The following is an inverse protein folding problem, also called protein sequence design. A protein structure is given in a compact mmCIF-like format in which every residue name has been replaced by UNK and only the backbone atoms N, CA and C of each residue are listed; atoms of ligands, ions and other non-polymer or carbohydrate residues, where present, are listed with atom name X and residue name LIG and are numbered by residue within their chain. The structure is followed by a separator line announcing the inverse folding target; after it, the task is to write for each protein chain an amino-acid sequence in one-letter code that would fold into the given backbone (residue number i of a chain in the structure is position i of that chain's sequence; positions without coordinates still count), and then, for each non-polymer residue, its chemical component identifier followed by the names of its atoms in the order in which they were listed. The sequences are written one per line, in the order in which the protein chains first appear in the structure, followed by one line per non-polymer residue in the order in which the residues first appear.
data_IF_949088969937
#
_entry.id   IF_949088969937
#
_cell.length_a   1.000
_cell.length_b   1.000
_cell.length_c   1.000
_cell.angle_alpha   90.00
_cell.angle_beta   90.00
_cell.angle_gamma   90.00
#
_symmetry.space_group_name_H-M   'P 1'
#
loop_
_entity.id
_entity.type
_entity.pdbx_description
1 polymer ?
#
# COMPACT_ATOMS: atom_id res chain seq x y z
N UNK A 1 7.25 40.59 14.57
CA UNK A 1 7.91 39.57 14.29
C UNK A 1 7.17 38.28 13.31
N UNK A 2 6.76 37.97 12.27
CA UNK A 2 6.51 37.04 11.64
C UNK A 2 7.44 35.68 11.73
N UNK A 3 7.35 35.29 12.95
CA UNK A 3 8.13 34.11 13.38
C UNK A 3 7.15 32.26 12.74
N UNK A 4 8.13 31.46 12.81
CA UNK A 4 7.56 30.11 12.41
C UNK A 4 6.15 29.28 13.26
N UNK A 5 6.74 30.37 14.96
CA UNK A 5 5.47 29.52 16.18
C UNK A 5 4.27 30.14 15.96
N UNK A 6 4.12 31.28 15.33
CA UNK A 6 3.24 31.64 15.06
C UNK A 6 2.21 31.85 13.43
N UNK A 7 2.98 31.19 12.54
CA UNK A 7 2.65 31.21 10.90
C UNK A 7 1.72 30.38 10.88
N UNK A 8 0.78 31.15 9.90
CA UNK A 8 -0.54 30.34 9.38
C UNK A 8 -0.26 29.57 8.64
N UNK A 9 0.44 29.05 7.84
CA UNK A 9 1.02 28.08 7.04
C UNK A 9 1.80 26.79 7.26
N UNK A 10 1.37 25.85 6.47
CA UNK A 10 1.69 24.56 7.24
C UNK A 10 3.34 24.76 6.70
N UNK A 11 4.39 23.39 6.71
CA UNK A 11 5.74 23.46 6.39
C UNK A 11 5.13 22.95 5.23
N UNK A 12 5.48 23.74 4.07
CA UNK A 12 4.46 23.25 2.45
C UNK A 12 5.50 22.06 2.15
N UNK A 13 6.93 21.93 2.59
CA UNK A 13 8.17 20.32 1.72
C UNK A 13 7.63 19.50 2.36
N UNK A 14 7.52 19.68 3.39
CA UNK A 14 7.55 17.97 4.49
C UNK A 14 5.69 17.45 3.99
N UNK A 15 5.20 18.58 3.94
CA UNK A 15 3.43 18.38 3.47
C UNK A 15 3.46 17.62 2.09
N UNK A 16 4.44 18.22 1.33
CA UNK A 16 4.02 17.82 -0.27
C UNK A 16 5.18 16.52 -0.10
N UNK A 17 5.66 16.07 0.53
CA UNK A 17 6.59 15.03 0.50
C UNK A 17 5.77 13.99 1.14
N UNK A 18 4.97 14.08 2.27
CA UNK A 18 4.03 13.27 2.65
C UNK A 18 2.99 12.52 1.60
N UNK A 19 2.71 13.98 1.47
CA UNK A 19 1.30 13.68 0.06
C UNK A 19 2.23 12.84 -1.30
N UNK A 20 3.34 13.01 -1.44
CA UNK A 20 4.02 12.51 -2.66
C UNK A 20 3.66 10.71 -2.20
N UNK A 21 4.57 10.28 -1.05
CA UNK A 21 4.64 8.95 -0.04
C UNK A 21 3.06 8.70 0.24
N UNK A 22 2.12 9.49 0.50
CA UNK A 22 0.63 8.92 0.15
C UNK A 22 0.25 7.99 -0.66
N UNK A 23 0.25 9.04 -2.23
CA UNK A 23 0.50 8.25 -3.67
C UNK A 23 0.85 7.18 -3.70
N UNK A 24 2.71 6.94 -3.55
CA UNK A 24 3.35 5.85 -3.86
C UNK A 24 2.68 4.66 -3.02
N UNK A 25 2.29 4.76 -2.32
CA UNK A 25 1.71 3.91 -0.98
C UNK A 25 0.68 3.28 -1.30
N UNK A 26 -0.49 4.21 -1.98
CA UNK A 26 -1.88 3.91 -2.29
C UNK A 26 -1.55 3.36 -3.91
N UNK A 27 -0.61 3.64 -4.63
CA UNK A 27 -0.60 2.50 -5.68
C UNK A 27 -0.38 1.17 -5.80
N UNK A 28 0.79 1.00 -4.94
CA UNK A 28 1.49 -0.12 -4.39
C UNK A 28 0.32 -0.92 -3.79
N UNK A 29 -0.31 -0.62 -2.93
CA UNK A 29 -1.31 -1.29 -1.89
C UNK A 29 -2.90 -1.80 -2.76
N UNK A 30 -2.76 -0.64 -3.98
CA UNK A 30 -4.54 -1.11 -4.97
C UNK A 30 -3.20 -2.49 -5.76
N UNK A 31 -1.99 -2.39 -6.27
CA UNK A 31 -1.38 -3.61 -6.88
C UNK A 31 -1.54 -4.86 -6.27
N UNK A 32 -1.06 -4.80 -5.42
CA UNK A 32 -1.09 -6.16 -4.70
C UNK A 32 -2.52 -6.53 -3.46
N UNK A 33 -3.43 -5.49 -3.89
CA UNK A 33 -4.80 -5.91 -3.11
C UNK A 33 -5.48 -6.74 -4.91
N UNK A 34 -5.11 -5.80 -5.61
CA UNK A 34 -5.47 -6.56 -7.20
C UNK A 34 -5.19 -7.96 -7.23
N UNK A 35 -3.64 -8.35 -7.04
CA UNK A 35 -3.42 -9.42 -7.39
C UNK A 35 -3.57 -10.36 -5.84
N UNK A 36 -4.10 -10.25 -5.20
CA UNK A 36 -4.48 -11.30 -4.08
C UNK A 36 -5.98 -11.91 -4.37
N UNK A 37 -7.38 -10.61 -4.70
CA UNK A 37 -8.09 -10.95 -4.97
C UNK A 37 -8.40 -11.83 -6.40
N UNK A 38 -7.27 -11.62 -7.57
CA UNK A 38 -8.07 -11.77 -8.58
C UNK A 38 -7.29 -13.08 -8.91
N UNK A 39 -5.95 -13.47 -8.08
CA UNK A 39 -5.47 -14.45 -8.46
C UNK A 39 -6.48 -16.05 -7.76
N UNK A 40 -5.83 -17.21 -8.62
CA UNK A 40 -6.47 -18.64 -8.44
C UNK A 40 -6.68 -18.69 -7.06
N UNK A 41 -7.46 -19.68 -6.61
CA UNK A 41 -7.68 -20.51 -5.50
C UNK A 41 -6.47 -21.67 -5.14
N UNK A 42 -5.56 -21.78 -3.74
CA UNK A 42 -4.35 -22.39 -3.92
C UNK A 42 -5.36 -24.07 -4.29
N UNK A 43 -4.92 -24.69 -4.78
CA UNK A 43 -5.07 -26.26 -5.16
C UNK A 43 -4.39 -26.96 -5.14
N UNK A 44 -4.87 -28.12 -4.56
CA UNK A 44 -3.58 -29.36 -3.78
C UNK A 44 -3.81 -30.50 -4.11
N UNK A 45 -5.07 -30.71 -5.14
CA UNK A 45 -4.77 -31.59 -5.78
C UNK A 45 -4.03 -32.22 -6.71
N UNK A 46 -4.02 -33.55 -6.87
CA UNK A 46 -2.81 -34.14 -7.36
C UNK A 46 -1.57 -33.60 -6.76
N UNK A 47 -1.13 -33.10 -5.43
CA UNK A 47 -0.13 -32.69 -4.56
C UNK A 47 0.34 -33.85 -3.96
N UNK A 48 1.16 -34.28 -3.82
CA UNK A 48 2.14 -35.21 -2.74
C UNK A 48 2.86 -34.14 -1.67
N UNK A 49 2.33 -34.63 -0.45
CA UNK A 49 2.96 -33.60 0.73
C UNK A 49 3.65 -34.20 1.56
N UNK A 50 4.06 -35.49 1.04
CA UNK A 50 5.14 -35.95 2.06
C UNK A 50 5.29 -35.89 3.55
N UNK A 51 3.23 -36.22 3.90
CA UNK A 51 3.42 -36.78 5.07
C UNK A 51 2.64 -35.47 6.12
N UNK A 52 2.58 -34.06 5.87
CA UNK A 52 3.01 -33.04 5.98
C UNK A 52 0.76 -32.78 5.96
N UNK A 53 0.22 -33.87 6.16
CA UNK A 53 -1.14 -33.96 6.05
C UNK A 53 -1.74 -32.32 6.43
N UNK A 54 -1.67 -31.19 6.84
CA UNK A 54 -2.37 -30.59 7.48
C UNK A 54 -1.76 -29.15 6.73
N UNK A 55 -0.48 -28.91 6.06
CA UNK A 55 -0.04 -28.33 5.07
C UNK A 55 -1.10 -27.28 4.62
N UNK A 56 -1.71 -28.19 3.72
CA UNK A 56 -2.46 -27.49 2.55
C UNK A 56 -4.04 -26.37 3.09
N UNK A 57 -4.08 -27.42 4.70
CA UNK A 57 -5.30 -26.55 4.97
C UNK A 57 -5.10 -25.04 5.42
N UNK A 58 -3.71 -25.19 6.18
CA UNK A 58 -2.95 -23.82 6.38
C UNK A 58 -2.78 -22.90 5.37
N UNK A 59 -1.73 -23.52 4.44
CA UNK A 59 -1.50 -22.64 3.00
C UNK A 59 -2.90 -21.97 2.35
N UNK A 60 -3.97 -22.64 2.44
CA UNK A 60 -5.63 -21.96 2.10
C UNK A 60 -6.07 -21.41 2.99
N UNK A 61 -5.87 -21.45 4.30
CA UNK A 61 -5.45 -20.42 5.14
C UNK A 61 -5.09 -19.53 5.01
N UNK A 62 -4.15 -19.22 4.86
CA UNK A 62 -3.04 -18.02 5.07
C UNK A 62 -3.68 -17.38 3.57
N UNK A 63 -3.82 -17.97 2.72
CA UNK A 63 -4.61 -16.64 1.34
C UNK A 63 -5.63 -16.41 1.43
N UNK A 64 -6.58 -16.84 2.21
CA UNK A 64 -8.38 -16.20 3.16
C UNK A 64 -7.36 -15.04 3.56
N UNK A 65 -6.36 -15.26 4.61
CA UNK A 65 -6.02 -14.00 5.59
C UNK A 65 -5.95 -12.75 4.63
N UNK A 66 -4.81 -13.29 3.58
CA UNK A 66 -4.00 -12.18 2.67
C UNK A 66 -5.09 -11.20 2.20
N UNK A 67 -6.39 -12.28 1.24
CA UNK A 67 -7.06 -11.56 0.36
C UNK A 67 -8.01 -10.96 1.44
N UNK A 68 -8.72 -11.31 3.21
CA UNK A 68 -9.14 -10.59 4.03
C UNK A 68 -8.64 -9.00 3.77
N UNK A 69 -7.12 -9.51 4.18
CA UNK A 69 -6.35 -8.25 4.07
C UNK A 69 -6.42 -6.61 3.37
N UNK A 70 -6.71 -7.24 1.98
CA UNK A 70 -6.40 -6.77 0.58
C UNK A 70 -8.26 -6.03 0.76
N UNK A 71 -9.14 -6.95 1.24
CA UNK A 71 -10.67 -6.17 1.35
C UNK A 71 -10.56 -4.90 2.85
N UNK A 72 -10.16 -5.16 3.47
CA UNK A 72 -9.58 -4.18 4.71
C UNK A 72 -8.75 -2.87 4.10
N UNK A 73 -7.64 -3.04 3.34
CA UNK A 73 -7.45 -2.13 2.59
C UNK A 73 -8.46 -1.00 1.76
N UNK A 74 -8.92 -2.24 0.79
CA UNK A 74 -9.61 -1.55 -0.19
C UNK A 74 -11.14 -0.99 0.37
N UNK A 75 -11.42 -1.27 1.37
CA UNK A 75 -13.02 -1.23 1.87
C UNK A 75 -12.93 0.06 2.86
N UNK A 76 -11.67 -0.18 3.93
CA UNK A 76 -11.69 0.84 5.12
C UNK A 76 -10.07 1.81 5.27
N UNK A 77 -9.26 0.91 4.97
CA UNK A 77 -8.45 1.97 5.18
C UNK A 77 -7.84 3.22 4.11
N UNK A 78 -8.34 2.91 2.30
CA UNK A 78 -8.20 3.40 1.69
C UNK A 78 -8.97 4.83 1.62
N UNK A 79 -10.53 4.17 2.16
CA UNK A 79 -11.38 5.42 2.51
C UNK A 79 -10.86 6.47 3.13
N UNK A 80 -9.95 6.10 4.94
CA UNK A 80 -9.90 6.56 5.58
C UNK A 80 -8.53 7.95 5.12
N UNK A 81 -7.76 7.30 4.61
CA UNK A 81 -6.97 7.98 3.72
C UNK A 81 -7.04 9.01 2.81
N UNK A 82 -8.31 8.40 1.82
CA UNK A 82 -8.98 9.69 0.85
C UNK A 82 -9.61 10.90 2.32
N UNK A 83 -10.34 10.33 3.09
CA UNK A 83 -10.65 11.02 4.12
C UNK A 83 -10.05 12.34 4.45
N UNK A 84 -8.38 11.67 5.12
CA UNK A 84 -7.92 12.86 5.35
C UNK A 84 -7.17 13.44 4.76
N UNK A 85 -6.80 13.03 2.85
CA UNK A 85 -6.84 13.76 2.11
C UNK A 85 -7.72 15.01 1.65
N UNK A 86 -8.92 14.61 1.74
CA UNK A 86 -9.74 15.29 1.36
C UNK A 86 -10.12 16.68 2.79
N UNK A 87 -9.41 16.68 3.57
CA UNK A 87 -9.73 17.45 5.05
C UNK A 87 -8.76 18.59 4.85
N UNK A 88 -7.63 17.98 3.82
CA UNK A 88 -6.60 18.71 3.25
C UNK A 88 -7.29 20.36 2.73
N UNK A 89 -8.19 19.50 1.64
CA UNK A 89 -8.66 20.55 0.90
C UNK A 89 -9.99 21.29 1.45
N UNK A 90 -10.24 20.73 2.58
CA UNK A 90 -11.54 20.89 2.89
C UNK A 90 -11.20 22.59 3.69
N UNK A 91 -9.66 22.20 4.47
CA UNK A 91 -9.25 23.40 5.30
C UNK A 91 -8.78 24.42 4.22
N UNK A 92 -7.86 24.12 2.82
CA UNK A 92 -7.56 25.43 2.05
C UNK A 92 -8.70 25.99 1.33
N UNK A 93 -9.85 25.70 1.34
CA UNK A 93 -11.12 25.91 0.51
C UNK A 93 -11.59 27.05 1.81
N UNK A 94 -11.55 26.79 3.25
CA UNK A 94 -12.19 27.49 4.33
C UNK A 94 -11.39 28.76 4.65
N UNK A 95 -9.91 28.35 4.48
CA UNK A 95 -9.07 29.88 4.55
C UNK A 95 -9.39 30.35 3.95
N UNK A 96 -9.06 30.07 1.90
CA UNK A 96 -9.99 31.16 1.05
C UNK A 96 -11.05 31.89 1.56
N UNK A 97 -12.15 31.13 1.93
CA UNK A 97 -13.32 31.85 2.20
C UNK A 97 -13.20 33.18 3.12
N UNK A 98 -12.45 32.52 3.72
CA UNK A 98 -11.87 33.83 5.20
C UNK A 98 -11.00 34.86 4.89
N UNK A 99 -10.30 34.43 3.46
CA UNK A 99 -8.91 35.49 3.39
C UNK A 99 -9.41 36.57 3.39
N UNK A 100 -10.19 36.77 2.65
CA UNK A 100 -10.35 38.98 2.16
C UNK A 100 -11.18 39.54 3.42
N UNK A 101 -12.39 38.59 4.61
CA UNK A 101 -12.32 38.90 5.63
C UNK A 101 -11.36 38.85 6.44
N UNK A 102 -10.13 38.15 6.76
CA UNK A 102 -9.47 38.71 7.57
C UNK A 102 -8.57 39.47 7.26
N UNK A 103 -8.18 40.04 5.87
CA UNK A 103 -7.32 40.97 5.52
C UNK A 103 -8.05 42.39 5.91
N UNK A 104 -9.39 42.59 5.67
CA UNK A 104 -10.29 43.69 5.74
C UNK A 104 -10.72 43.51 7.35
N UNK A 105 -10.62 42.96 8.27
CA UNK A 105 -10.61 43.22 9.82
C UNK A 105 -9.25 43.72 10.20
N UNK A 106 -7.85 43.04 9.59
CA UNK A 106 -6.76 43.82 10.06
C UNK A 106 -6.58 45.51 9.89
N UNK A 107 -7.14 45.39 8.48
CA UNK A 107 -7.05 47.02 7.75
C UNK A 107 -7.85 47.92 8.59
N UNK A 108 -9.19 47.49 8.86
CA UNK A 108 -9.72 48.05 10.00
C UNK A 108 -9.49 47.97 11.20
N UNK A 109 -8.85 47.18 11.87
CA UNK A 109 -8.67 47.10 13.25
C UNK A 109 -9.42 46.32 14.39
N UNK A 110 -10.27 45.62 13.33
CA UNK A 110 -11.49 44.72 14.01
C UNK A 110 -10.80 43.51 14.32
N UNK A 111 -10.45 43.71 16.12
CA UNK A 111 -10.06 42.58 16.28
C UNK A 111 -10.84 41.20 17.33
N UNK A 112 -12.48 41.71 16.72
CA UNK A 112 -13.33 40.04 17.35
C UNK A 112 -13.46 39.70 16.07
N UNK A 113 -13.69 40.22 14.46
CA UNK A 113 -13.47 39.53 13.42
C UNK A 113 -12.62 38.80 13.37
N UNK A 114 -11.01 39.15 13.46
CA UNK A 114 -10.07 38.47 13.22
C UNK A 114 -9.79 36.63 14.44
N UNK A 115 -10.25 37.42 15.43
CA UNK A 115 -10.25 36.12 16.48
C UNK A 115 -11.62 35.10 16.10
N UNK A 116 -12.44 35.54 15.63
CA UNK A 116 -13.40 34.61 15.42
C UNK A 116 -12.71 33.67 14.10
N UNK A 117 -12.13 34.18 13.08
CA UNK A 117 -11.76 33.55 11.79
C UNK A 117 -10.84 32.90 12.22
N UNK A 118 -9.88 32.82 12.74
CA UNK A 118 -8.52 32.41 13.37
C UNK A 118 -9.23 31.45 14.15
N UNK A 119 -10.33 31.54 15.30
CA UNK A 119 -10.72 30.30 16.05
C UNK A 119 -11.64 29.22 15.30
N UNK A 120 -12.15 29.49 13.75
CA UNK A 120 -12.77 28.93 13.02
C UNK A 120 -11.89 27.78 12.61
N UNK A 121 -10.32 28.31 11.68
CA UNK A 121 -10.00 27.70 11.23
C UNK A 121 -9.10 26.97 12.20
N UNK A 122 -8.65 27.47 13.46
CA UNK A 122 -8.18 26.54 14.83
C UNK A 122 -9.29 25.09 14.61
N UNK A 123 -10.52 25.44 14.84
CA UNK A 123 -11.35 24.20 14.72
C UNK A 123 -11.09 23.27 13.64
N UNK A 124 -10.90 23.65 12.60
CA UNK A 124 -10.63 22.67 11.16
C UNK A 124 -9.42 21.92 11.27
N UNK A 125 -8.09 22.55 11.90
CA UNK A 125 -7.40 22.20 12.03
C UNK A 125 -7.33 21.06 13.13
N UNK A 126 -8.29 21.34 14.28
CA UNK A 126 -8.26 19.73 15.18
C UNK A 126 -8.88 18.96 14.67
N UNK A 127 -10.10 19.00 13.96
CA UNK A 127 -10.86 18.06 12.92
C UNK A 127 -10.00 17.41 12.21
N UNK A 128 -8.94 17.83 11.35
CA UNK A 128 -7.97 16.95 10.40
C UNK A 128 -6.69 16.81 11.55
N UNK A 129 -6.48 17.03 12.36
CA UNK A 129 -5.61 16.03 13.69
C UNK A 129 -6.24 15.06 13.90
N UNK A 130 -7.42 14.90 14.10
CA UNK A 130 -8.12 13.47 14.08
C UNK A 130 -8.46 12.71 13.56
N UNK A 131 -8.75 13.49 12.43
CA UNK A 131 -8.50 12.65 10.69
C UNK A 131 -7.55 11.84 10.61
N UNK A 132 -6.31 12.23 11.01
CA UNK A 132 -4.48 12.28 11.10
C UNK A 132 -4.28 10.97 11.57
N UNK A 133 -4.99 11.03 12.88
CA UNK A 133 -4.72 10.47 13.90
C UNK A 133 -4.91 8.96 13.45
N UNK A 134 -6.93 8.99 13.43
CA UNK A 134 -7.65 7.52 13.12
C UNK A 134 -6.81 7.34 12.34
N UNK A 135 -6.12 7.67 11.19
CA UNK A 135 -5.36 7.42 9.65
C UNK A 135 -4.83 6.19 10.68
N UNK A 136 -3.38 7.11 10.63
CA UNK A 136 -2.17 6.66 11.93
C UNK A 136 -2.55 5.10 12.34
N UNK A 137 -3.50 5.22 13.30
CA UNK A 137 -4.03 3.69 14.02
C UNK A 137 -4.96 2.73 13.29
N UNK A 138 -5.40 2.88 12.14
CA UNK A 138 -5.88 2.29 11.42
C UNK A 138 -5.04 1.63 10.32
N UNK A 139 -3.95 2.23 9.93
CA UNK A 139 -2.60 1.62 8.97
C UNK A 139 -2.21 0.33 10.14
N UNK A 140 -1.74 1.16 11.66
CA UNK A 140 -1.26 0.24 12.52
C UNK A 140 -1.76 -0.75 13.06
N UNK A 141 -3.50 -0.53 13.02
CA UNK A 141 -3.85 -2.15 13.37
C UNK A 141 -3.80 -3.41 11.82
N UNK A 142 -4.05 -2.86 10.77
CA UNK A 142 -3.94 -3.87 9.67
C UNK A 142 -2.66 -3.66 9.37
N UNK A 143 -1.34 -3.04 9.33
CA UNK A 143 0.40 -3.44 9.96
C UNK A 143 -0.09 -4.77 10.81
N UNK A 144 -0.28 -4.62 11.87
CA UNK A 144 -0.02 -5.65 13.25
C UNK A 144 -0.45 -7.23 12.78
N UNK A 145 -2.18 -6.66 12.06
CA UNK A 145 -2.81 -7.94 11.69
C UNK A 145 -2.28 -8.61 10.69
N UNK A 146 -1.54 -7.96 9.86
CA UNK A 146 -1.14 -8.64 8.60
C UNK A 146 0.36 -9.49 8.96
N UNK A 147 1.23 -8.59 9.82
CA UNK A 147 2.71 -9.30 10.57
C UNK A 147 2.58 -10.67 10.97
N UNK A 148 1.56 -10.65 11.74
CA UNK A 148 1.24 -11.72 12.15
C UNK A 148 1.29 -13.50 11.86
N UNK A 149 -0.16 -13.07 10.58
CA UNK A 149 -0.10 -13.72 9.61
C UNK A 149 0.91 -14.18 8.48
N UNK A 150 1.53 -13.12 8.01
CA UNK A 150 2.68 -13.39 6.94
C UNK A 150 3.83 -13.72 7.57
N UNK A 151 3.90 -14.36 9.01
CA UNK A 151 4.91 -15.09 9.56
C UNK A 151 4.69 -16.23 9.36
N UNK A 152 3.42 -16.55 9.86
CA UNK A 152 3.33 -17.98 9.98
C UNK A 152 2.78 -18.57 8.17
N UNK A 153 2.05 -17.58 7.55
CA UNK A 153 2.50 -17.70 5.84
C UNK A 153 3.72 -18.12 5.54
N UNK A 154 4.91 -17.29 5.74
CA UNK A 154 6.09 -17.49 5.62
C UNK A 154 6.61 -19.03 5.82
N UNK A 155 7.21 -19.66 6.81
CA UNK A 155 7.02 -20.41 7.69
C UNK A 155 5.86 -22.00 6.54
N UNK A 156 4.92 -21.91 6.19
CA UNK A 156 3.86 -22.99 5.53
C UNK A 156 4.69 -22.54 4.15
N UNK A 157 4.74 -21.44 3.47
CA UNK A 157 5.28 -21.72 2.22
C UNK A 157 6.61 -22.64 1.81
N UNK A 158 7.79 -21.78 2.70
CA UNK A 158 9.02 -22.60 2.54
C UNK A 158 8.94 -24.08 2.90
N UNK A 159 8.30 -24.58 3.99
CA UNK A 159 7.86 -26.15 4.12
C UNK A 159 7.61 -26.51 2.74
N UNK A 160 6.71 -25.49 2.52
CA UNK A 160 5.94 -26.11 0.79
C UNK A 160 6.99 -26.19 -0.31
N UNK A 161 7.78 -25.42 -0.42
CA UNK A 161 8.70 -25.23 -1.28
C UNK A 161 9.80 -26.24 -0.92
N UNK A 162 10.52 -26.43 0.03
CA UNK A 162 10.99 -27.45 0.39
C UNK A 162 10.78 -28.93 0.15
N UNK A 163 9.29 -29.10 -0.13
CA UNK A 163 8.54 -30.70 -0.41
C UNK A 163 8.86 -30.27 -1.81
N UNK A 164 8.38 -29.87 -2.71
CA UNK A 164 8.69 -29.99 -3.93
C UNK A 164 9.39 -29.43 -4.56
N UNK A 165 10.22 -28.99 -3.82
CA UNK A 165 12.28 -29.14 -4.33
C UNK A 165 12.59 -30.64 -4.27
N UNK A 166 12.28 -31.37 -2.99
CA UNK A 166 12.42 -32.55 -3.06
C UNK A 166 11.85 -33.84 -4.05
N UNK A 167 10.77 -33.23 -4.32
CA UNK A 167 10.26 -33.81 -5.85
C UNK A 167 10.24 -33.34 -7.11
N UNK A 168 11.62 -32.54 -7.04
CA UNK A 168 12.16 -32.22 -8.39
C UNK A 168 11.81 -31.00 -8.89
N UNK A 169 10.85 -30.28 -8.43
CA UNK A 169 10.59 -29.00 -8.91
C UNK A 169 11.36 -28.31 -8.93
N UNK A 170 11.78 -27.15 -10.16
CA UNK A 170 12.93 -25.73 -9.96
C UNK A 170 12.05 -24.73 -9.17
N UNK A 171 11.60 -25.05 -8.17
CA UNK A 171 10.76 -23.75 -7.48
C UNK A 171 11.67 -22.53 -7.19
N UNK A 172 13.18 -22.54 -6.72
CA UNK A 172 13.67 -21.59 -6.20
C UNK A 172 14.67 -20.22 -7.50
N UNK A 173 14.51 -21.07 -8.67
CA UNK A 173 14.39 -20.32 -9.87
C UNK A 173 13.76 -19.60 -10.47
N UNK A 174 12.08 -20.44 -10.48
CA UNK A 174 10.87 -19.74 -10.37
C UNK A 174 10.59 -18.53 -9.76
N UNK A 175 10.74 -19.09 -8.59
CA UNK A 175 10.42 -17.92 -7.44
C UNK A 175 10.98 -16.56 -7.13
N UNK A 176 12.41 -16.65 -7.62
CA UNK A 176 13.27 -15.74 -8.15
C UNK A 176 12.66 -14.58 -9.60
N UNK A 177 12.64 -15.47 -10.49
CA UNK A 177 11.66 -15.05 -11.83
C UNK A 177 10.34 -14.04 -11.11
N UNK A 178 9.64 -14.59 -10.73
CA UNK A 178 8.77 -14.19 -9.71
C UNK A 178 8.34 -13.01 -8.73
N UNK A 179 9.42 -12.80 -7.77
CA UNK A 179 9.70 -12.04 -7.58
C UNK A 179 10.39 -10.28 -8.29
N UNK A 180 11.08 -10.72 -8.98
CA UNK A 180 11.79 -9.89 -10.38
C UNK A 180 10.29 -9.15 -10.89
N UNK A 181 9.27 -9.59 -11.19
CA UNK A 181 8.39 -9.10 -11.61
C UNK A 181 7.57 -8.55 -10.95
N UNK A 182 7.35 -8.85 -9.05
CA UNK A 182 6.34 -8.39 -8.63
C UNK A 182 7.57 -7.14 -8.12
N UNK A 183 8.50 -6.91 -8.14
CA UNK A 183 8.94 -6.19 -7.69
C UNK A 183 8.99 -4.57 -8.10
N UNK A 184 8.34 -4.95 -9.56
CA UNK A 184 8.25 -3.75 -10.70
C UNK A 184 7.13 -2.56 -10.00
N UNK A 185 6.30 -3.01 -9.16
CA UNK A 185 5.05 -2.37 -8.71
C UNK A 185 5.07 -1.91 -7.61
N UNK A 186 6.53 -2.05 -6.60
CA UNK A 186 6.95 -1.84 -5.58
C UNK A 186 7.17 0.32 -5.69
N UNK A 187 6.50 0.71 -5.83
CA UNK A 187 6.49 1.99 -6.11
C UNK A 187 6.95 2.42 -4.77
N UNK A 188 6.70 1.96 -3.31
CA UNK A 188 7.46 2.26 -2.23
C UNK A 188 8.45 2.85 -2.03
N UNK A 189 9.41 1.86 -2.66
CA UNK A 189 10.76 1.90 -2.53
C UNK A 189 11.09 2.21 -3.43
N UNK A 190 10.47 2.61 -4.61
CA UNK A 190 11.16 3.97 -5.76
C UNK A 190 11.20 5.28 -5.09
N UNK A 191 12.31 5.73 -4.88
CA UNK A 191 13.13 6.54 -4.33
C UNK A 191 13.17 7.60 -5.58
N UNK A 192 12.17 8.33 -5.91
CA UNK A 192 12.32 9.29 -6.94
C UNK A 192 11.73 10.76 -7.02
N UNK A 193 12.92 11.87 -7.26
CA UNK A 193 12.65 13.08 -7.72
C UNK A 193 11.36 13.86 -8.69
N UNK A 194 10.59 12.39 -9.20
CA UNK A 194 9.36 12.97 -10.30
C UNK A 194 8.05 13.40 -9.65
N UNK A 195 7.81 13.21 -8.29
CA UNK A 195 6.74 13.75 -7.70
C UNK A 195 5.53 13.28 -7.90
N UNK A 196 4.65 13.23 -8.22
CA UNK A 196 3.58 12.74 -9.02
C UNK A 196 3.29 12.27 -9.85
N UNK A 197 4.47 12.47 -10.84
CA UNK A 197 4.20 12.01 -12.18
C UNK A 197 4.24 10.22 -12.12
N UNK A 198 4.84 9.54 -11.39
CA UNK A 198 5.03 8.49 -11.36
C UNK A 198 3.38 7.89 -11.02
N UNK A 199 2.93 8.43 -10.44
CA UNK A 199 1.29 8.37 -10.25
C UNK A 199 0.92 7.79 -11.89
N UNK A 200 1.15 8.52 -12.86
CA UNK A 200 0.39 8.21 -14.25
C UNK A 200 0.28 7.33 -15.20
N UNK A 201 2.15 6.09 -14.61
CA UNK A 201 2.05 4.95 -14.75
C UNK A 201 1.10 3.94 -15.14
N UNK A 202 0.52 3.32 -16.08
CA UNK A 202 -0.37 1.88 -15.69
C UNK A 202 0.37 0.66 -15.19
N UNK A 203 -0.26 0.66 -14.67
CA UNK A 203 -0.20 -1.22 -14.09
C UNK A 203 -0.61 -2.12 -14.79
N UNK A 204 -0.22 -3.09 -15.79
CA UNK A 204 -0.69 -3.72 -16.71
C UNK A 204 -1.33 -5.33 -15.50
N UNK A 205 -2.17 -6.12 -15.44
CA UNK A 205 -1.85 -7.29 -14.82
C UNK A 205 -2.04 -8.33 -16.27
N UNK A 206 -1.10 -9.09 -16.01
CA UNK A 206 -0.59 -9.89 -17.48
C UNK A 206 -0.99 -11.55 -16.61
N UNK A 207 -1.33 -12.52 -17.22
CA UNK A 207 -1.84 -13.52 -17.16
C UNK A 207 -0.13 -13.98 -17.47
N UNK A 208 -0.20 -15.31 -16.59
CA UNK A 208 0.70 -16.32 -16.75
C UNK A 208 0.44 -17.95 -16.74
N UNK A 209 1.03 -18.99 -17.06
CA UNK A 209 0.50 -20.42 -16.72
C UNK A 209 -0.15 -20.47 -15.29
N UNK A 210 -1.10 -21.12 -15.52
CA UNK A 210 -2.31 -21.49 -14.06
C UNK A 210 -3.56 -20.26 -13.52
N UNK A 211 -3.68 -19.18 -14.75
CA UNK A 211 -4.37 -18.65 -14.35
C UNK A 211 -4.06 -17.68 -13.70
N UNK A 212 -2.94 -17.50 -13.21
CA UNK A 212 -2.16 -16.11 -12.44
C UNK A 212 -1.95 -14.95 -12.86
N UNK A 213 -2.34 -14.05 -12.03
CA UNK A 213 -1.88 -12.41 -12.67
C UNK A 213 -1.25 -11.90 -11.94
N UNK A 214 -0.12 -11.44 -12.94
CA UNK A 214 1.12 -10.50 -12.49
C UNK A 214 0.93 -9.31 -12.58
N UNK A 215 1.62 -8.19 -11.46
CA UNK A 215 1.44 -7.27 -11.59
C UNK A 215 2.57 -6.69 -12.44
N UNK A 216 2.56 -5.99 -13.37
CA UNK A 216 3.48 -5.53 -13.96
C UNK A 216 3.23 -3.83 -14.71
N UNK A 217 4.70 -2.81 -13.73
CA UNK A 217 4.34 -1.93 -14.15
C UNK A 217 4.55 -1.42 -15.85
N UNK A 218 3.82 -0.61 -16.28
CA UNK A 218 3.72 -0.42 -17.76
C UNK A 218 5.46 -0.34 -18.68
N UNK A 219 5.79 1.29 -18.00
CA UNK A 219 7.14 1.48 -18.07
C UNK A 219 8.38 0.15 -18.15
N UNK A 220 8.21 -0.68 -17.03
CA UNK A 220 9.11 -1.38 -17.00
C UNK A 220 8.56 -3.01 -17.83
N UNK A 221 7.79 -3.03 -18.83
CA UNK A 221 7.84 -4.04 -19.29
C UNK A 221 8.29 -4.74 -20.63
N UNK A 222 8.77 -3.41 -21.33
CA UNK A 222 10.05 -4.00 -22.33
C UNK A 222 11.26 -4.47 -21.46
N UNK A 223 11.70 -4.31 -20.38
CA UNK A 223 12.75 -4.92 -19.45
C UNK A 223 12.63 -5.95 -18.36
N UNK A 224 11.62 -6.35 -18.42
CA UNK A 224 10.96 -7.52 -17.91
C UNK A 224 10.47 -8.69 -18.58
N UNK A 225 10.15 -8.28 -20.00
CA UNK A 225 9.77 -9.55 -21.01
C UNK A 225 10.55 -10.77 -20.95
N UNK A 226 11.70 -10.93 -20.93
CA UNK A 226 12.26 -11.74 -20.86
C UNK A 226 12.50 -12.51 -20.00
N UNK A 227 11.80 -12.14 -18.61
CA UNK A 227 11.48 -12.79 -17.37
C UNK A 227 10.21 -13.47 -17.57
N UNK A 228 9.53 -12.18 -18.26
CA UNK A 228 7.75 -12.76 -18.21
C UNK A 228 7.44 -13.62 -19.19
N UNK A 229 8.28 -14.00 -20.11
CA UNK A 229 8.36 -14.79 -21.36
C UNK A 229 9.11 -16.34 -20.47
N UNK A 230 9.61 -16.35 -19.88
CA UNK A 230 10.07 -17.58 -19.04
C UNK A 230 9.00 -18.14 -17.63
N UNK A 231 8.08 -17.33 -17.79
CA UNK A 231 7.22 -17.15 -16.75
C UNK A 231 5.82 -17.85 -17.67
N UNK A 232 6.06 -17.42 -18.60
CA UNK A 232 5.00 -18.08 -20.13
C UNK A 232 4.94 -19.51 -20.38
N UNK A 233 6.16 -20.34 -19.96
CA UNK A 233 6.49 -21.33 -20.35
C UNK A 233 5.62 -22.20 -19.54
N UNK A 234 4.82 -23.29 -20.11
CA UNK A 234 4.82 -24.49 -19.70
C UNK A 234 5.80 -25.38 -18.51
N UNK A 235 4.93 -25.25 -17.49
CA UNK A 235 5.57 -25.52 -16.25
C UNK A 235 4.89 -26.95 -15.42
N UNK A 236 5.25 -27.94 -14.82
CA UNK A 236 4.47 -29.03 -14.09
C UNK A 236 3.58 -27.77 -13.25
N UNK A 237 2.34 -28.84 -12.51
CA UNK A 237 1.84 -28.44 -11.72
C UNK A 237 2.31 -28.47 -10.29
N UNK A 238 2.93 -28.53 -9.62
CA UNK A 238 4.11 -28.29 -8.59
C UNK A 238 4.48 -27.09 -8.67
N UNK A 239 5.46 -26.37 -10.34
CA UNK A 239 5.56 -25.21 -10.27
C UNK A 239 4.96 -24.21 -10.37
N UNK A 240 3.20 -25.00 -10.30
CA UNK A 240 2.22 -24.09 -10.74
C UNK A 240 2.01 -23.77 -9.71
N UNK A 241 1.54 -24.68 -8.71
CA UNK A 241 1.34 -24.45 -7.35
C UNK A 241 2.04 -23.71 -6.08
N UNK A 242 3.38 -23.85 -6.44
CA UNK A 242 4.30 -22.48 -6.10
C UNK A 242 3.99 -20.93 -6.34
N UNK A 243 4.17 -20.79 -7.33
CA UNK A 243 4.12 -19.75 -8.08
C UNK A 243 2.05 -18.75 -7.37
N UNK A 244 0.99 -19.98 -7.38
CA UNK A 244 0.12 -19.46 -6.67
C UNK A 244 -0.28 -19.07 -5.48
N UNK A 245 1.05 -19.67 -4.62
CA UNK A 245 0.84 -19.38 -3.35
C UNK A 245 2.72 -18.27 -2.97
N UNK A 246 3.41 -18.64 -3.94
CA UNK A 246 4.38 -17.36 -4.09
C UNK A 246 3.77 -15.80 -4.37
N UNK A 247 3.04 -15.70 -5.54
CA UNK A 247 2.38 -14.62 -5.91
C UNK A 247 0.96 -14.07 -4.44
N UNK A 248 0.40 -14.86 -3.58
CA UNK A 248 0.15 -14.44 -2.30
C UNK A 248 1.10 -14.25 -1.72
N UNK A 249 1.76 -14.77 -1.09
CA UNK A 249 3.03 -14.42 -0.25
C UNK A 249 3.48 -12.97 -0.61
N UNK A 250 4.23 -12.82 -1.44
CA UNK A 250 4.80 -11.79 -1.86
C UNK A 250 3.88 -10.70 -1.65
N UNK A 251 2.81 -10.50 -2.30
CA UNK A 251 1.58 -9.52 -2.25
C UNK A 251 1.66 -9.39 -0.50
N UNK A 252 1.14 -10.02 0.23
CA UNK A 252 0.73 -9.63 1.57
C UNK A 252 1.71 -9.34 2.62
N UNK A 253 3.24 -9.85 1.73
CA UNK A 253 4.60 -9.51 2.39
C UNK A 253 5.04 -8.26 2.18
N UNK A 254 5.05 -7.83 0.57
CA UNK A 254 4.57 -6.72 0.39
C UNK A 254 3.85 -5.39 0.78
N UNK A 255 2.58 -5.43 1.12
CA UNK A 255 1.78 -5.03 1.93
C UNK A 255 1.77 -4.48 3.34
N UNK A 256 2.61 -5.07 4.01
CA UNK A 256 3.62 -5.40 5.36
C UNK A 256 4.06 -4.30 5.69
N UNK A 257 5.43 -4.46 4.56
CA UNK A 257 6.41 -3.70 4.42
C UNK A 257 5.56 -1.91 3.92
N UNK A 258 4.99 -1.87 3.18
CA UNK A 258 4.43 -0.62 2.51
C UNK A 258 3.67 0.27 3.77
N UNK A 259 3.13 -0.72 4.69
CA UNK A 259 2.00 0.01 5.53
C UNK A 259 3.62 0.38 6.09
N UNK A 260 4.06 -0.27 6.95
CA UNK A 260 5.05 0.05 8.08
C UNK A 260 5.80 1.22 7.63
N UNK A 261 6.31 1.20 6.03
CA UNK A 261 6.97 2.59 5.88
C UNK A 261 6.37 4.02 5.69
N UNK A 262 4.71 3.77 5.36
CA UNK A 262 4.08 4.28 5.43
C UNK A 262 2.74 4.87 7.07
N UNK A 263 3.25 4.45 7.53
CA UNK A 263 2.96 4.68 9.18
C UNK A 263 4.23 5.86 9.29
N UNK A 264 5.23 5.72 9.30
CA UNK A 264 6.27 6.50 9.72
C UNK A 264 6.43 7.83 8.34
N UNK A 265 5.99 7.55 7.29
CA UNK A 265 5.46 8.71 6.49
C UNK A 265 4.67 9.69 6.86
N UNK A 266 3.37 9.07 6.82
CA UNK A 266 1.83 9.80 7.65
C UNK A 266 1.91 10.54 8.81
N UNK A 267 2.70 9.81 9.77
CA UNK A 267 3.04 10.07 10.71
C UNK A 267 2.66 11.90 10.81
N UNK A 268 3.99 12.18 9.70
CA UNK A 268 4.38 13.64 10.10
C UNK A 268 3.14 14.56 9.20
N UNK A 269 1.76 14.27 8.67
CA UNK A 269 0.56 15.07 8.57
C UNK A 269 -0.26 15.10 9.69
N UNK A 270 -0.17 13.78 10.89
CA UNK A 270 -0.47 14.43 12.20
C UNK A 270 0.49 15.38 13.11
N UNK A 271 1.72 15.71 13.48
CA UNK A 271 2.52 16.48 13.45
C UNK A 271 2.21 17.91 13.01
N UNK A 272 1.85 17.98 11.62
CA UNK A 272 1.69 19.50 10.92
C UNK A 272 0.37 19.57 11.60
N UNK A 273 -0.83 18.66 12.27
CA UNK A 273 -1.78 19.54 12.33
C UNK A 273 -1.92 20.15 14.00
N UNK A 274 -0.98 19.59 14.58
CA UNK A 274 -0.81 19.90 16.72
C UNK A 274 0.09 21.33 16.07
#
# INVERSE_FOLDING_TARGET
TNNGDTALSANEAKMKEALQKAGLFAKSMNAYSYMLIKNPDVNFEGITINGYVDLPGRIVQDQKNARAHAVTWDTQVKKQLLDTLTGIVEYDTTFDNYYDTIVDAINTGDGDTLKEGITDLRTEIQQNQKTAQNLIVELTKLRDAIGQDVRAFGGNKELLQSILKNQGADVEADEKRLQQILDSVNYYKKLESDGFNVMKGAILGLPIIGGIIVGIARDNLSKLEPTLAELRQTVDYKTTLNRVVGVAYINISEMHKALDDAINALTYMSTQWH
#
